data_IF_509086751573
#
_entry.id   IF_509086751573
#
_cell.length_a   1.000
_cell.length_b   1.000
_cell.length_c   1.000
_cell.angle_alpha   90.00
_cell.angle_beta   90.00
_cell.angle_gamma   90.00
#
_symmetry.space_group_name_H-M   'P 1'
#
loop_
_entity.id
_entity.type
_entity.pdbx_description
1 polymer ?
#
# COMPACT_ATOMS: atom_id res chain seq x y z
N UNK A 1 19.80 -0.44 10.49
CA UNK A 1 19.17 0.33 9.58
C UNK A 1 18.99 -0.24 8.32
N UNK A 2 17.76 -0.12 7.69
CA UNK A 2 18.01 -0.84 6.39
C UNK A 2 18.31 0.33 5.26
N UNK A 3 19.42 -0.18 4.35
CA UNK A 3 20.18 0.49 3.32
C UNK A 3 19.53 0.99 2.60
N UNK A 4 19.80 2.00 1.56
CA UNK A 4 19.14 2.73 0.76
C UNK A 4 19.14 1.75 -0.48
N UNK A 5 19.70 0.55 -0.60
CA UNK A 5 19.29 -0.21 -1.59
C UNK A 5 18.23 -0.97 -1.50
N UNK A 6 18.53 -1.62 -0.52
CA UNK A 6 17.52 -2.39 0.17
C UNK A 6 16.30 -1.76 0.38
N UNK A 7 15.94 -0.58 0.98
CA UNK A 7 15.01 0.19 0.69
C UNK A 7 13.94 0.73 -0.27
N UNK A 8 14.91 0.75 -1.53
CA UNK A 8 14.20 0.71 -2.79
C UNK A 8 13.45 -0.57 -3.17
N UNK A 9 14.74 -1.38 -2.97
CA UNK A 9 13.60 -2.90 -3.41
C UNK A 9 13.38 -2.88 -2.55
N UNK A 10 12.53 -2.58 -1.17
CA UNK A 10 11.44 -3.02 -0.25
C UNK A 10 10.52 -2.07 -0.90
N UNK A 11 10.51 -1.10 -1.41
CA UNK A 11 9.51 0.25 -1.20
C UNK A 11 8.98 -0.25 -2.88
N UNK A 12 10.02 -0.39 -3.98
CA UNK A 12 9.59 -1.03 -5.27
C UNK A 12 8.69 -2.22 -5.14
N UNK A 13 9.00 -3.14 -4.59
CA UNK A 13 8.22 -4.30 -4.56
C UNK A 13 6.53 -3.94 -4.00
N UNK A 14 6.93 -3.11 -2.89
CA UNK A 14 5.80 -2.82 -1.93
C UNK A 14 4.95 -2.04 -3.18
N UNK A 15 5.42 -0.86 -3.97
CA UNK A 15 4.51 -0.61 -4.89
C UNK A 15 4.13 -1.19 -6.14
N UNK A 16 4.68 -2.07 -6.93
CA UNK A 16 4.48 -3.07 -7.68
C UNK A 16 3.34 -3.95 -7.23
N UNK A 17 3.74 -4.54 -5.69
CA UNK A 17 1.86 -5.25 -5.95
C UNK A 17 0.55 -3.98 -5.47
N UNK A 18 0.83 -3.01 -5.07
CA UNK A 18 -0.45 -1.86 -4.95
C UNK A 18 -0.37 -1.78 -6.05
N UNK A 19 -0.08 -1.76 -7.29
CA UNK A 19 -0.74 -1.70 -8.55
C UNK A 19 -0.98 -2.52 -9.48
N UNK A 20 -0.60 -3.60 -9.15
CA UNK A 20 -1.42 -4.95 -10.16
C UNK A 20 -2.35 -5.38 -9.35
N UNK A 21 -2.27 -4.98 -7.83
CA UNK A 21 -4.03 -5.01 -7.46
C UNK A 21 -4.83 -3.88 -8.28
N UNK A 22 -4.20 -2.81 -8.12
CA UNK A 22 -4.75 -1.63 -8.56
C UNK A 22 -5.36 -2.09 -10.48
N UNK A 23 -4.64 -2.37 -10.96
CA UNK A 23 -5.08 -2.44 -12.47
C UNK A 23 -5.58 -3.89 -12.23
N UNK A 24 -5.76 -4.95 -11.61
CA UNK A 24 -6.56 -5.82 -11.59
C UNK A 24 -8.00 -5.19 -10.90
N UNK A 25 -8.17 -4.39 -10.55
CA UNK A 25 -9.65 -4.24 -10.21
C UNK A 25 -10.17 -3.23 -11.39
N UNK A 26 -9.40 -2.17 -11.94
CA UNK A 26 -9.45 -1.38 -13.12
C UNK A 26 -9.74 -2.02 -14.71
N UNK A 27 -8.73 -3.17 -14.22
CA UNK A 27 -8.83 -4.10 -15.70
C UNK A 27 -10.12 -4.77 -15.92
N UNK A 28 -10.79 -5.16 -14.47
CA UNK A 28 -12.32 -6.21 -14.09
C UNK A 28 -12.91 -5.57 -15.04
N UNK A 29 -12.70 -4.07 -14.84
CA UNK A 29 -13.40 -3.27 -15.71
C UNK A 29 -13.63 -3.61 -17.24
N UNK A 30 -12.59 -3.49 -17.53
CA UNK A 30 -12.45 -3.20 -19.09
C UNK A 30 -12.49 -4.37 -19.48
N UNK A 31 -11.31 -4.84 -19.36
CA UNK A 31 -10.98 -5.78 -20.20
C UNK A 31 -11.60 -7.03 -20.00
N UNK A 32 -12.15 -7.74 -19.88
CA UNK A 32 -12.54 -8.42 -20.59
C UNK A 32 -14.24 -8.83 -21.08
N UNK A 33 -14.20 -7.33 -20.76
CA UNK A 33 -15.27 -7.17 -21.11
C UNK A 33 -16.07 -8.55 -21.79
N UNK A 34 -15.74 -8.88 -22.15
CA UNK A 34 -15.91 -9.20 -23.04
C UNK A 34 -17.09 -10.60 -22.37
N UNK A 35 -16.20 -10.90 -21.88
CA UNK A 35 -17.18 -11.78 -21.04
C UNK A 35 -18.12 -11.52 -20.79
N UNK A 36 -18.32 -11.16 -19.86
CA UNK A 36 -18.86 -10.66 -19.48
C UNK A 36 -20.18 -10.70 -19.49
N UNK A 37 -20.31 -11.48 -19.95
CA UNK A 37 -21.86 -11.55 -19.71
C UNK A 37 -22.29 -12.08 -19.13
N UNK A 38 -22.34 -11.98 -18.22
CA UNK A 38 -22.71 -12.76 -17.15
C UNK A 38 -24.05 -11.85 -16.50
N UNK A 39 -24.73 -11.46 -16.81
CA UNK A 39 -25.42 -11.02 -16.52
C UNK A 39 -25.96 -11.40 -15.19
N UNK A 40 -26.60 -12.67 -14.89
CA UNK A 40 -26.92 -12.51 -14.12
C UNK A 40 -26.69 -12.09 -12.74
N UNK A 41 -25.61 -11.65 -12.43
CA UNK A 41 -25.47 -11.20 -11.56
C UNK A 41 -25.66 -9.70 -10.82
N UNK A 42 -26.43 -9.33 -11.44
CA UNK A 42 -26.34 -7.94 -11.51
C UNK A 42 -26.67 -7.37 -9.71
N UNK A 43 -27.20 -8.03 -9.23
CA UNK A 43 -28.16 -8.39 -7.99
C UNK A 43 -26.28 -7.92 -7.30
N UNK A 44 -25.77 -9.04 -7.17
CA UNK A 44 -24.47 -9.07 -6.36
C UNK A 44 -23.30 -7.99 -6.95
N UNK A 45 -23.61 -7.80 -7.96
CA UNK A 45 -22.72 -6.26 -8.66
C UNK A 45 -23.03 -5.17 -7.36
N UNK A 46 -23.84 -5.02 -7.13
CA UNK A 46 -23.70 -4.01 -6.29
C UNK A 46 -22.95 -3.96 -5.32
N UNK A 47 -23.52 -5.54 -4.61
CA UNK A 47 -22.37 -5.26 -3.67
C UNK A 47 -21.22 -5.31 -3.84
N UNK A 48 -20.48 -5.99 -4.49
CA UNK A 48 -19.52 -6.13 -4.84
C UNK A 48 -18.83 -4.89 -5.47
N UNK A 49 -19.38 -3.85 -5.90
CA UNK A 49 -19.01 -3.09 -6.20
C UNK A 49 -18.22 -1.94 -5.34
N UNK A 50 -19.38 -1.58 -4.10
CA UNK A 50 -18.95 -1.06 -2.80
C UNK A 50 -17.85 -1.30 -2.12
N UNK A 51 -17.31 -3.19 -2.68
CA UNK A 51 -16.14 -3.87 -2.02
C UNK A 51 -14.81 -3.73 -2.87
N UNK A 52 -14.96 -3.35 -3.84
CA UNK A 52 -14.64 -2.85 -5.02
C UNK A 52 -13.58 -1.44 -4.47
N UNK A 53 -15.38 -0.36 -4.15
CA UNK A 53 -14.22 0.50 -4.48
C UNK A 53 -13.44 1.11 -2.76
N UNK A 54 -14.27 0.34 -2.01
CA UNK A 54 -13.13 0.28 -0.74
C UNK A 54 -12.25 -0.42 -0.61
N UNK A 55 -11.89 -1.08 -1.67
CA UNK A 55 -10.55 -1.80 -1.94
C UNK A 55 -9.33 -0.72 -2.59
N UNK A 56 -10.14 -0.13 -3.78
CA UNK A 56 -9.53 0.47 -4.32
C UNK A 56 -9.26 1.82 -3.62
N UNK A 57 -9.63 2.66 -2.56
CA UNK A 57 -9.58 3.23 -1.87
C UNK A 57 -8.35 3.06 -0.68
N UNK A 58 -8.33 2.27 -0.21
CA UNK A 58 -7.73 1.34 0.23
C UNK A 58 -6.10 1.26 -0.15
N UNK A 59 -6.05 0.82 -1.53
CA UNK A 59 -4.68 0.54 -2.29
C UNK A 59 -3.80 1.91 -2.61
N UNK A 60 -5.01 3.00 -2.55
CA UNK A 60 -4.41 4.01 -3.12
C UNK A 60 -3.95 4.80 -1.89
N UNK A 61 -4.56 4.56 -0.92
CA UNK A 61 -3.70 5.13 0.67
C UNK A 61 -2.39 4.32 0.71
N UNK A 62 -2.02 3.00 0.67
CA UNK A 62 -1.38 2.63 0.56
C UNK A 62 -0.31 3.03 -0.54
N UNK A 63 -0.35 3.04 -1.65
CA UNK A 63 0.14 3.78 -2.56
C UNK A 63 0.88 4.53 -1.89
N UNK A 64 -0.12 5.82 -1.89
CA UNK A 64 0.52 7.22 -0.85
C UNK A 64 1.52 6.92 -0.09
N UNK A 65 1.07 5.93 1.11
CA UNK A 65 2.50 5.95 1.96
C UNK A 65 3.61 5.43 1.33
N UNK A 66 3.57 4.43 0.22
CA UNK A 66 5.08 4.35 -0.77
C UNK A 66 5.40 5.73 -1.26
N UNK A 67 4.64 6.51 -1.72
CA UNK A 67 5.53 7.76 -2.37
C UNK A 67 5.72 8.11 -0.92
N UNK A 68 4.81 8.42 -0.03
CA UNK A 68 5.66 9.37 1.42
C UNK A 68 6.99 8.52 1.58
N UNK A 69 6.90 7.16 1.34
CA UNK A 69 8.33 6.51 2.28
C UNK A 69 9.43 6.69 0.96
N UNK A 70 9.01 7.22 -0.19
CA UNK A 70 9.93 7.56 -1.03
C UNK A 70 10.79 8.63 -1.14
N UNK A 71 9.89 9.61 -0.64
CA UNK A 71 10.24 10.61 -0.23
C UNK A 71 11.12 11.09 0.56
N UNK A 72 10.65 10.42 1.73
CA UNK A 72 12.07 10.30 3.03
C UNK A 72 13.25 9.22 2.98
N UNK A 73 13.03 8.80 1.98
CA UNK A 73 14.05 7.82 1.44
C UNK A 73 15.03 8.82 0.45
N UNK A 74 14.78 9.71 -0.49
CA UNK A 74 15.58 10.63 -1.04
C UNK A 74 15.61 11.89 -0.06
N UNK A 75 15.41 11.91 0.87
CA UNK A 75 15.45 13.21 2.24
C UNK A 75 16.46 12.40 3.06
N UNK A 76 16.61 11.25 2.85
CA UNK A 76 17.65 10.53 4.07
C UNK A 76 17.16 10.40 5.63
N UNK A 77 15.84 10.34 5.09
CA UNK A 77 15.56 10.49 6.57
C UNK A 77 14.80 8.66 6.63
N UNK A 78 14.83 8.00 5.73
CA UNK A 78 13.49 6.67 5.73
C UNK A 78 14.05 5.82 6.59
N UNK A 79 13.26 4.91 7.63
CA UNK A 79 13.69 4.17 8.18
C UNK A 79 13.57 4.83 9.70
N UNK A 80 12.98 6.20 9.82
CA UNK A 80 12.85 7.39 10.92
C UNK A 80 11.73 7.62 11.30
N UNK A 81 11.29 7.42 12.80
CA UNK A 81 10.06 7.65 12.91
C UNK A 81 9.42 9.00 12.70
N UNK A 82 8.73 9.22 11.73
CA UNK A 82 7.90 10.64 11.54
C UNK A 82 7.88 11.64 12.63
N UNK A 83 7.69 10.85 13.92
CA UNK A 83 7.12 11.70 15.38
C UNK A 83 8.78 12.13 16.42
N UNK A 84 9.08 10.95 16.84
CA UNK A 84 10.48 10.98 17.11
C UNK A 84 11.66 11.54 16.70
N UNK A 85 11.79 10.63 15.27
CA UNK A 85 13.29 10.51 14.81
C UNK A 85 13.59 9.95 15.15
N UNK A 86 13.14 8.72 16.00
CA UNK A 86 14.02 7.55 16.39
C UNK A 86 13.92 6.40 15.54
N UNK A 87 14.67 5.14 15.33
CA UNK A 87 14.90 4.45 14.17
C UNK A 87 13.84 3.66 14.19
N UNK A 88 13.27 2.89 13.26
CA UNK A 88 12.00 1.99 13.11
C UNK A 88 12.77 0.80 13.18
N UNK A 89 12.81 -0.02 13.55
CA UNK A 89 13.49 -1.71 13.54
C UNK A 89 13.25 -1.95 12.06
N UNK A 90 14.75 -2.54 11.57
CA UNK A 90 15.00 -3.34 10.18
C UNK A 90 13.85 -4.12 10.40
N UNK A 91 13.97 -5.11 10.95
CA UNK A 91 12.77 -6.33 10.90
C UNK A 91 11.07 -5.69 10.35
N UNK A 92 10.73 -4.55 11.25
CA UNK A 92 9.32 -3.63 10.87
C UNK A 92 9.21 -3.60 9.76
N UNK A 93 10.56 -2.76 9.47
CA UNK A 93 10.73 -2.02 7.64
C UNK A 93 10.53 -3.00 6.17
N UNK A 94 11.33 -4.53 6.66
CA UNK A 94 11.38 -5.65 5.88
C UNK A 94 9.53 -5.80 5.47
N UNK A 95 9.15 -6.05 6.63
CA UNK A 95 7.26 -6.49 6.88
C UNK A 95 6.49 -5.01 6.09
N UNK A 96 6.76 -3.98 7.11
CA UNK A 96 5.89 -2.90 6.70
C UNK A 96 7.24 -1.78 5.88
N UNK A 97 7.38 -1.73 4.74
CA UNK A 97 8.61 -1.09 4.14
C UNK A 97 8.03 0.54 4.25
N UNK A 98 6.93 0.76 4.14
CA UNK A 98 6.27 1.89 4.63
C UNK A 98 6.18 2.56 5.74
N UNK A 99 6.30 2.16 6.93
CA UNK A 99 6.25 2.44 8.23
C UNK A 99 6.59 3.77 8.75
N UNK A 100 6.00 4.23 9.56
CA UNK A 100 6.43 5.61 9.58
C UNK A 100 6.41 6.20 11.08
N UNK A 101 6.21 4.92 12.12
CA UNK A 101 6.09 5.29 13.41
C UNK A 101 6.73 3.94 13.72
N UNK A 102 7.53 3.57 15.44
CA UNK A 102 8.27 2.67 15.55
C UNK A 102 6.96 1.89 16.41
N UNK A 103 6.92 0.48 16.69
CA UNK A 103 6.06 0.00 17.37
C UNK A 103 5.29 0.18 17.87
N UNK A 104 6.47 1.45 19.18
CA UNK A 104 5.51 1.44 20.43
C UNK A 104 4.63 3.16 20.12
N UNK A 105 5.29 3.43 19.24
CA UNK A 105 4.41 4.87 18.92
C UNK A 105 2.80 4.33 18.22
N UNK A 106 2.68 3.40 17.30
CA UNK A 106 1.91 2.47 17.18
C UNK A 106 0.80 2.47 18.18
N UNK A 107 1.53 2.02 19.41
CA UNK A 107 0.73 1.10 20.16
C UNK A 107 0.22 2.36 21.25
N UNK A 108 0.96 3.51 21.05
CA UNK A 108 0.47 4.53 21.33
C UNK A 108 -0.50 5.26 21.23
N UNK A 109 -0.99 5.50 19.65
CA UNK A 109 -1.72 5.72 19.05
C UNK A 109 -2.82 4.97 18.84
N UNK A 110 -2.85 3.92 19.72
CA UNK A 110 -4.22 2.86 19.43
C UNK A 110 -4.48 2.25 18.88
N UNK A 111 -3.41 1.88 18.05
CA UNK A 111 -3.74 0.95 16.69
C UNK A 111 -3.45 -0.32 17.41
#
# INVERSE_FOLDING_TARGET
MVDVVRARELLAAERARIEQELARLEGDDRGDAEDDLDEGDQATDMYQDELDESREDDLREQLAAVERAEERLAAGTYGLSVESGEPIPDERLEVVPTAELTVEEERAHGG
#
